data_IF_801341246951
#
_entry.id   IF_801341246951
#
_cell.length_a   1.000
_cell.length_b   1.000
_cell.length_c   1.000
_cell.angle_alpha   90.00
_cell.angle_beta   90.00
_cell.angle_gamma   90.00
#
_symmetry.space_group_name_H-M   'P 1'
#
loop_
_entity.id
_entity.type
_entity.pdbx_description
1 polymer ?
#
# COMPACT_ATOMS: atom_id res chain seq x y z
N UNK A 1 3.73 1.66 19.16
CA UNK A 1 3.44 0.58 18.26
C UNK A 1 4.77 -0.13 18.34
N UNK A 2 4.43 -1.79 18.50
CA UNK A 2 5.67 -2.89 18.43
C UNK A 2 6.45 -3.02 17.09
N UNK A 3 7.11 -3.17 16.41
CA UNK A 3 7.56 -3.70 15.19
C UNK A 3 8.01 -5.11 14.99
N UNK A 4 7.39 -5.85 14.21
CA UNK A 4 7.81 -7.41 14.11
C UNK A 4 8.80 -7.13 12.87
N UNK A 5 9.10 -8.72 12.57
CA UNK A 5 10.01 -8.62 11.34
C UNK A 5 11.41 -7.68 10.93
N UNK A 6 11.70 -7.06 11.88
CA UNK A 6 12.80 -5.70 11.52
C UNK A 6 14.10 -6.56 11.30
N UNK A 7 14.60 -5.21 10.37
CA UNK A 7 15.69 -5.59 9.46
C UNK A 7 16.67 -4.08 9.10
N UNK A 8 17.69 -3.84 9.15
CA UNK A 8 18.43 -3.00 8.80
C UNK A 8 17.89 -2.54 7.25
N UNK A 9 17.83 -0.95 7.73
CA UNK A 9 17.84 0.15 6.41
C UNK A 9 18.51 0.52 5.46
N UNK A 10 19.60 0.67 6.05
CA UNK A 10 20.60 1.47 5.44
C UNK A 10 21.64 -0.17 5.04
N UNK A 11 21.09 -0.44 3.91
CA UNK A 11 21.42 -1.88 3.04
C UNK A 11 21.76 -1.08 1.40
N UNK A 12 22.68 -2.44 0.69
CA UNK A 12 22.67 -1.96 -0.89
C UNK A 12 21.62 -2.98 -1.36
N UNK A 13 21.28 -2.16 -2.84
CA UNK A 13 20.40 -2.66 -3.50
C UNK A 13 20.27 -4.37 -3.37
N UNK A 14 21.75 -4.86 -3.46
CA UNK A 14 21.61 -6.49 -3.15
C UNK A 14 21.07 -6.97 -1.83
N UNK A 15 21.44 -6.46 -0.88
CA UNK A 15 20.99 -6.96 0.82
C UNK A 15 19.50 -6.46 0.90
N UNK A 16 19.17 -5.56 0.11
CA UNK A 16 17.37 -5.18 0.06
C UNK A 16 16.68 -6.58 -0.74
N UNK A 17 17.55 -6.54 -1.76
CA UNK A 17 16.99 -7.76 -2.35
C UNK A 17 16.62 -9.15 -1.96
N UNK A 18 17.65 -9.78 -0.82
CA UNK A 18 17.58 -10.63 0.14
C UNK A 18 16.60 -10.41 1.68
N UNK A 19 16.75 -9.31 1.57
CA UNK A 19 15.63 -8.58 2.56
C UNK A 19 14.39 -9.00 2.38
N UNK A 20 13.97 -8.97 0.91
CA UNK A 20 12.56 -9.05 0.25
C UNK A 20 12.36 -10.74 0.24
N UNK A 21 13.04 -11.94 -0.28
CA UNK A 21 13.40 -12.90 -0.39
C UNK A 21 13.00 -13.62 1.04
N UNK A 22 13.64 -12.99 1.89
CA UNK A 22 13.68 -13.51 3.58
C UNK A 22 12.09 -13.61 4.07
N UNK A 23 11.87 -11.71 3.99
CA UNK A 23 10.45 -11.64 4.10
C UNK A 23 9.22 -12.23 3.36
N UNK A 24 9.15 -12.48 2.17
CA UNK A 24 7.88 -12.46 1.44
C UNK A 24 7.38 -14.02 1.51
N UNK A 25 7.54 -15.23 2.11
CA UNK A 25 7.24 -16.39 2.59
C UNK A 25 6.26 -16.27 3.79
N UNK A 26 6.25 -14.90 4.52
CA UNK A 26 5.57 -14.41 6.01
C UNK A 26 4.42 -13.49 5.55
N UNK A 27 4.52 -13.46 4.23
CA UNK A 27 3.07 -12.47 4.19
C UNK A 27 2.09 -13.44 3.89
N UNK A 28 0.88 -12.74 4.79
CA UNK A 28 -0.34 -13.86 4.83
C UNK A 28 -1.55 -12.97 3.65
N UNK A 29 -2.25 -13.94 2.84
CA UNK A 29 -2.80 -13.24 2.05
C UNK A 29 -4.19 -14.29 1.93
N UNK A 30 -4.55 -14.57 3.36
CA UNK A 30 -5.70 -14.97 3.87
C UNK A 30 -6.46 -13.63 5.08
N UNK A 31 -7.86 -13.49 5.10
CA UNK A 31 -8.17 -12.98 6.17
C UNK A 31 -7.66 -12.94 7.30
N UNK A 32 -7.21 -12.19 7.95
CA UNK A 32 -7.12 -12.55 9.25
C UNK A 32 -7.31 -11.14 9.83
N UNK A 33 -7.87 -10.36 10.29
CA UNK A 33 -8.38 -8.79 10.48
C UNK A 33 -9.79 -8.44 11.20
N UNK A 34 -9.65 -7.86 12.71
CA UNK A 34 -10.65 -7.23 13.35
C UNK A 34 -11.84 -6.88 12.67
N UNK A 35 -12.92 -5.97 13.15
CA UNK A 35 -13.90 -5.40 12.53
C UNK A 35 -13.43 -4.37 12.34
N UNK A 36 -13.33 -3.82 11.04
CA UNK A 36 -12.62 -2.56 10.62
C UNK A 36 -13.29 -1.19 10.93
N UNK A 37 -12.96 -0.32 11.81
CA UNK A 37 -13.57 1.24 12.22
C UNK A 37 -13.13 1.82 11.77
N UNK A 38 -11.76 2.41 11.66
CA UNK A 38 -10.40 3.05 10.82
C UNK A 38 -9.85 2.48 10.33
N UNK A 39 -9.88 3.47 8.96
CA UNK A 39 -8.80 2.61 7.71
C UNK A 39 -7.93 4.00 7.00
N UNK A 40 -6.73 3.40 6.99
CA UNK A 40 -5.68 4.79 7.06
C UNK A 40 -5.18 4.42 5.51
N UNK A 41 -5.14 5.78 4.67
CA UNK A 41 -4.11 5.84 3.28
C UNK A 41 -2.74 6.53 3.46
N UNK A 42 -1.87 5.42 2.94
CA UNK A 42 -0.17 6.75 2.91
C UNK A 42 0.21 6.39 1.40
N UNK A 43 0.83 7.67 1.40
CA UNK A 43 1.06 7.86 0.61
C UNK A 43 2.66 8.86 0.54
N UNK A 44 3.84 8.66 -0.22
CA UNK A 44 4.45 8.83 -0.10
C UNK A 44 5.39 9.94 -1.28
N UNK A 45 5.95 10.80 -1.06
CA UNK A 45 6.09 12.02 -2.02
C UNK A 45 7.90 12.75 -1.46
N UNK A 46 8.40 12.96 -2.89
CA UNK A 46 9.75 13.26 -2.87
C UNK A 46 9.78 14.57 -2.68
N UNK A 47 10.78 15.23 -1.30
CA UNK A 47 10.86 16.83 -1.64
C UNK A 47 12.78 17.15 -2.15
N UNK A 48 12.63 17.80 -2.19
CA UNK A 48 14.28 18.42 -2.20
C UNK A 48 15.01 17.88 -3.28
N UNK A 49 14.00 17.78 -4.42
CA UNK A 49 15.20 16.83 -5.87
C UNK A 49 15.50 15.57 -5.46
N UNK A 50 14.45 15.17 -4.50
CA UNK A 50 14.71 13.87 -3.86
C UNK A 50 15.24 13.62 -2.70
N UNK A 51 16.11 14.43 -1.83
CA UNK A 51 17.16 14.13 -1.03
C UNK A 51 16.17 14.35 0.52
N UNK A 52 14.68 14.66 0.54
CA UNK A 52 14.18 14.18 1.23
C UNK A 52 13.07 13.25 1.46
N UNK A 53 12.86 12.09 1.72
CA UNK A 53 11.14 11.84 1.76
C UNK A 53 9.64 12.47 2.73
N UNK A 54 9.13 12.71 2.24
CA UNK A 54 7.64 13.03 3.02
C UNK A 54 6.72 11.50 2.78
N UNK A 55 6.22 11.46 4.05
CA UNK A 55 5.64 10.31 4.14
C UNK A 55 4.53 10.49 4.83
N UNK A 56 3.28 10.43 4.17
CA UNK A 56 1.63 10.50 5.04
C UNK A 56 0.88 9.78 5.13
N UNK A 57 0.41 9.94 6.59
CA UNK A 57 -0.60 8.69 6.73
C UNK A 57 -1.74 9.52 7.16
N UNK A 58 -3.07 9.28 6.67
CA UNK A 58 -4.09 9.92 7.00
C UNK A 58 -4.94 8.62 7.44
N UNK A 59 -5.63 9.01 8.35
CA UNK A 59 -6.79 7.68 9.37
C UNK A 59 -7.67 8.56 9.34
N UNK A 60 -9.10 7.47 8.57
CA UNK A 60 -10.17 8.24 8.37
C UNK A 60 -11.34 6.74 9.05
N UNK A 61 -12.10 7.58 9.40
CA UNK A 61 -13.32 6.40 9.92
C UNK A 61 -14.05 5.85 9.36
N UNK A 62 -14.05 4.57 9.46
CA UNK A 62 -14.75 3.52 8.94
C UNK A 62 -16.30 2.90 9.43
N UNK A 63 -17.30 3.17 8.48
CA UNK A 63 -17.60 3.30 6.81
C UNK A 63 -18.01 4.78 6.76
N UNK A 64 -17.49 5.83 7.32
CA UNK A 64 -18.06 7.02 7.45
C UNK A 64 -16.70 7.69 6.05
N UNK A 65 -15.99 7.23 6.05
CA UNK A 65 -14.88 7.77 5.66
C UNK A 65 -13.84 9.36 5.66
N UNK A 66 -14.53 9.94 7.17
CA UNK A 66 -14.14 10.70 7.30
C UNK A 66 -13.05 11.29 8.04
N UNK A 67 -12.28 12.33 7.62
CA UNK A 67 -10.37 12.65 8.19
C UNK A 67 -10.55 12.29 9.81
N UNK A 68 -10.03 11.72 10.60
CA UNK A 68 -10.11 11.65 11.93
C UNK A 68 -8.55 11.80 12.13
N UNK A 69 -7.44 11.65 11.63
CA UNK A 69 -6.28 12.23 12.12
C UNK A 69 -5.29 11.57 11.34
N UNK A 70 -4.36 12.74 10.64
CA UNK A 70 -3.37 12.48 9.78
C UNK A 70 -2.21 13.05 10.47
N UNK A 71 -0.98 12.18 9.68
CA UNK A 71 0.49 12.74 10.60
C UNK A 71 1.32 12.58 9.05
N UNK A 72 2.51 13.69 8.99
CA UNK A 72 3.57 13.62 8.08
C UNK A 72 4.50 13.76 8.79
N UNK A 73 5.51 13.21 8.18
CA UNK A 73 6.96 12.85 8.59
C UNK A 73 7.75 12.84 7.61
N UNK A 74 9.13 13.80 7.83
CA UNK A 74 10.08 14.24 6.99
C UNK A 74 11.43 13.43 7.52
N UNK A 75 12.11 12.81 6.05
CA UNK A 75 13.24 12.37 6.88
C UNK A 75 14.31 12.48 5.44
N UNK A 76 15.15 12.51 5.60
CA UNK A 76 16.43 12.33 4.54
C UNK A 76 16.12 11.18 3.47
N UNK A 77 16.32 10.99 2.49
CA UNK A 77 16.52 10.04 1.82
C UNK A 77 17.66 9.20 1.94
N UNK A 78 17.85 8.13 2.37
CA UNK A 78 19.23 7.18 2.48
C UNK A 78 19.14 6.14 1.31
N UNK A 79 17.96 5.63 0.54
CA UNK A 79 18.09 4.49 -0.51
C UNK A 79 17.95 5.17 -1.82
N UNK A 80 18.46 4.44 -2.77
CA UNK A 80 18.68 5.15 -4.21
C UNK A 80 17.34 4.90 -4.77
N UNK A 81 17.07 5.01 -5.77
CA UNK A 81 16.18 5.26 -6.88
C UNK A 81 16.32 3.72 -7.30
N UNK A 82 15.30 3.00 -6.92
CA UNK A 82 15.75 1.29 -7.89
C UNK A 82 14.20 0.25 -8.11
N UNK A 83 14.05 0.25 -9.23
CA UNK A 83 12.21 -0.19 -9.27
C UNK A 83 12.41 -1.71 -8.95
N UNK A 84 11.42 -1.54 -7.70
CA UNK A 84 11.38 -3.09 -6.90
C UNK A 84 11.48 -2.79 -6.04
N UNK A 85 12.52 -2.15 -5.36
CA UNK A 85 12.69 -1.35 -3.91
C UNK A 85 12.46 -0.14 -3.11
N UNK A 86 11.47 0.68 -3.96
CA UNK A 86 11.08 1.42 -3.64
C UNK A 86 10.59 1.80 -2.14
N UNK A 87 10.01 0.74 -1.55
CA UNK A 87 9.74 0.09 -0.10
C UNK A 87 11.07 0.45 1.37
N UNK A 88 11.99 0.13 0.55
CA UNK A 88 13.57 0.73 1.43
C UNK A 88 13.67 2.55 1.45
N UNK A 89 13.06 2.70 0.10
CA UNK A 89 13.33 4.23 0.27
C UNK A 89 11.98 5.14 1.03
N UNK A 90 11.05 4.27 1.35
CA UNK A 90 9.80 5.16 1.97
C UNK A 90 9.03 4.52 3.26
N UNK A 91 9.94 3.22 3.25
CA UNK A 91 8.88 2.54 4.93
C UNK A 91 9.77 3.87 5.98
N UNK A 92 11.27 3.61 6.01
CA UNK A 92 11.03 4.38 7.17
C UNK A 92 10.52 6.10 7.42
N UNK A 93 10.19 6.28 6.83
CA UNK A 93 9.35 7.68 6.71
C UNK A 93 8.35 7.39 6.92
N UNK A 94 7.43 5.99 6.42
CA UNK A 94 6.01 6.02 6.31
C UNK A 94 5.80 5.34 8.55
N UNK A 95 6.65 4.66 8.61
CA UNK A 95 6.87 4.36 10.27
C UNK A 95 6.64 5.28 11.17
N UNK A 96 7.91 6.60 10.79
CA UNK A 96 7.87 7.86 11.81
C UNK A 96 6.90 8.46 11.59
N UNK A 97 5.94 8.78 10.68
CA UNK A 97 4.64 9.28 10.50
C UNK A 97 3.39 7.98 11.56
N UNK A 98 3.46 6.59 11.27
CA UNK A 98 2.47 5.97 12.21
C UNK A 98 3.04 6.08 13.51
N UNK A 99 4.25 6.12 13.98
CA UNK A 99 4.71 6.26 15.36
C UNK A 99 4.01 7.48 16.37
N UNK A 100 3.38 8.54 15.41
CA UNK A 100 2.98 9.52 15.85
C UNK A 100 1.42 9.81 15.92
N UNK A 101 1.03 8.78 15.36
CA UNK A 101 -0.84 8.40 15.54
C UNK A 101 -1.24 8.48 17.00
N UNK A 102 -2.35 8.53 17.77
CA UNK A 102 -2.93 8.37 18.86
C UNK A 102 -3.49 7.34 18.69
N UNK A 103 -4.39 7.61 17.42
CA UNK A 103 -5.72 6.11 16.75
C UNK A 103 -4.85 5.28 15.85
N UNK A 104 -4.37 4.23 16.11
CA UNK A 104 -3.61 3.59 15.26
C UNK A 104 -5.25 2.98 14.10
N UNK A 105 -5.06 2.60 12.49
CA UNK A 105 -6.19 2.34 11.78
C UNK A 105 -6.22 0.21 12.05
N UNK A 106 -7.25 -0.19 11.62
CA UNK A 106 -7.45 -1.37 11.65
C UNK A 106 -7.10 -2.23 10.30
N UNK A 107 -6.79 -1.00 9.07
CA UNK A 107 -7.03 -1.31 7.76
C UNK A 107 -5.66 -0.44 6.97
N UNK A 108 -4.87 -0.75 6.26
CA UNK A 108 -4.22 0.16 5.64
C UNK A 108 -4.14 0.08 4.22
N UNK A 109 -4.67 1.23 3.47
CA UNK A 109 -4.58 1.28 1.86
C UNK A 109 -3.14 2.05 1.39
N UNK A 110 -2.22 1.28 1.06
CA UNK A 110 -1.02 2.43 0.46
C UNK A 110 -1.03 2.57 -0.85
N UNK A 111 -0.38 3.52 -1.41
CA UNK A 111 0.20 3.80 -2.80
C UNK A 111 0.72 2.81 -3.04
N UNK A 112 0.44 1.95 -3.65
CA UNK A 112 1.84 0.87 -4.37
C UNK A 112 1.21 -0.26 -4.73
N UNK A 113 2.34 -1.06 -4.48
CA UNK A 113 1.87 -2.75 -4.62
C UNK A 113 1.84 -3.70 -3.56
N UNK A 114 1.34 -4.60 -3.14
CA UNK A 114 1.66 -5.55 -2.38
C UNK A 114 1.95 -6.89 -3.10
N UNK A 115 1.37 -8.07 -2.89
CA UNK A 115 1.69 -9.31 -3.39
C UNK A 115 1.94 -8.71 -5.11
N UNK A 116 1.38 -8.20 -5.95
CA UNK A 116 1.61 -7.62 -7.40
C UNK A 116 3.35 -6.85 -7.21
N UNK A 117 3.94 -7.62 -6.81
CA UNK A 117 5.33 -7.64 -7.24
C UNK A 117 6.70 -8.55 -7.72
N UNK A 118 7.80 -8.46 -8.31
CA UNK A 118 8.37 -8.97 -9.04
C UNK A 118 8.94 -10.25 -7.41
N UNK A 119 8.90 -9.43 -6.12
CA UNK A 119 9.19 -10.93 -5.36
C UNK A 119 8.33 -11.07 -4.26
N UNK A 120 6.91 -10.56 -4.72
CA UNK A 120 6.15 -11.07 -3.79
C UNK A 120 5.52 -10.29 -2.62
N UNK A 121 6.76 -8.96 -2.45
CA UNK A 121 7.03 -7.98 -1.16
C UNK A 121 7.02 -6.56 -1.34
N UNK A 122 6.12 -6.38 -2.15
CA UNK A 122 5.42 -4.66 -2.22
C UNK A 122 5.58 -3.77 -1.02
N UNK A 123 5.30 -2.44 -1.38
CA UNK A 123 5.40 -1.77 -0.03
C UNK A 123 4.12 -2.23 1.01
N UNK A 124 2.96 -2.40 0.22
CA UNK A 124 1.67 -2.87 1.39
C UNK A 124 2.18 -4.13 2.44
N UNK A 125 2.55 -4.92 1.09
CA UNK A 125 3.36 -6.22 2.58
C UNK A 125 4.48 -5.93 3.41
N UNK A 126 5.51 -5.21 2.83
CA UNK A 126 6.45 -4.97 3.74
C UNK A 126 6.14 -4.22 4.97
N UNK A 127 5.42 -3.05 4.40
CA UNK A 127 4.67 -2.46 5.52
C UNK A 127 3.83 -3.71 6.78
N UNK A 128 2.63 -3.95 5.97
CA UNK A 128 2.20 -5.02 6.91
C UNK A 128 2.41 -6.02 7.89
N UNK A 129 3.91 -6.50 7.34
CA UNK A 129 4.46 -7.68 8.26
C UNK A 129 5.38 -6.80 9.70
N UNK A 130 5.95 -5.60 9.31
CA UNK A 130 6.73 -4.43 10.34
C UNK A 130 5.30 -4.42 10.72
N UNK A 131 4.21 -3.70 10.78
CA UNK A 131 3.57 -2.86 11.83
C UNK A 131 2.18 -4.08 12.31
N UNK A 132 2.01 -5.72 11.41
CA UNK A 132 1.19 -6.24 12.14
C UNK A 132 -0.08 -6.17 12.04
N UNK A 133 -0.26 -4.43 11.02
CA UNK A 133 -1.84 -4.03 10.71
C UNK A 133 -1.99 -5.04 9.11
N UNK A 134 -3.21 -5.10 9.08
CA UNK A 134 -3.62 -5.49 7.41
C UNK A 134 -3.44 -4.54 6.16
N UNK A 135 -3.04 -4.82 5.42
CA UNK A 135 -2.54 -4.18 4.57
C UNK A 135 -2.65 -4.77 3.00
N UNK A 136 -3.42 -3.68 2.38
CA UNK A 136 -3.60 -3.37 0.67
C UNK A 136 -2.50 -2.61 0.08
N UNK A 137 -2.51 -3.01 -1.24
CA UNK A 137 -1.42 -2.08 -2.17
C UNK A 137 -3.41 -1.75 -3.04
N UNK A 138 -2.70 -0.60 -3.13
CA UNK A 138 -3.47 0.69 -4.63
C UNK A 138 -2.81 0.94 -5.37
N UNK A 139 -2.08 0.38 -6.71
CA UNK A 139 -1.50 0.83 -7.39
C UNK A 139 -2.10 1.29 -8.48
N UNK A 140 -1.25 3.11 -9.02
CA UNK A 140 -2.26 3.51 -10.04
C UNK A 140 -1.86 2.84 -11.29
N UNK A 141 -0.59 2.17 -11.39
CA UNK A 141 -0.26 1.52 -12.70
C UNK A 141 0.17 0.01 -12.05
N UNK A 142 0.57 -0.57 -13.33
CA UNK A 142 1.24 -1.79 -13.74
C UNK A 142 2.32 -2.13 -13.05
N UNK A 143 2.71 -2.88 -12.16
CA UNK A 143 4.68 -3.39 -11.61
C UNK A 143 4.75 -4.75 -12.75
N UNK A 144 3.85 -5.61 -12.20
CA UNK A 144 4.01 -6.86 -13.11
C UNK A 144 2.71 -7.45 -13.53
N UNK A 145 3.24 -8.47 -14.19
CA UNK A 145 1.95 -9.24 -13.97
C UNK A 145 1.49 -9.13 -15.82
N UNK A 146 -0.06 -10.07 -16.05
CA UNK A 146 -0.87 -9.60 -16.97
C UNK A 146 -2.29 -10.06 -16.93
N UNK A 147 -3.35 -8.92 -17.80
CA UNK A 147 -4.60 -9.12 -17.57
C UNK A 147 -5.56 -9.32 -18.92
N UNK A 148 -6.29 -9.70 -18.75
CA UNK A 148 -7.00 -9.42 -19.79
C UNK A 148 -8.26 -8.39 -19.50
N UNK A 149 -8.77 -8.41 -21.07
CA UNK A 149 -9.85 -6.94 -20.79
C UNK A 149 -10.88 -7.06 -19.40
N UNK A 150 -10.45 -5.17 -18.76
CA UNK A 150 -11.23 -5.18 -17.56
C UNK A 150 -12.50 -4.53 -17.58
N UNK A 151 -13.61 -5.19 -16.52
CA UNK A 151 -15.24 -5.00 -17.30
C UNK A 151 -15.08 -3.45 -17.07
N UNK A 152 -15.96 -2.83 -17.80
CA UNK A 152 -16.38 -1.03 -17.70
C UNK A 152 -16.87 -0.80 -16.70
N UNK A 153 -18.07 -1.30 -16.24
CA UNK A 153 -18.41 -0.90 -15.27
C UNK A 153 -17.90 -0.78 -13.57
N UNK A 154 -18.28 0.23 -12.95
CA UNK A 154 -17.72 0.21 -11.45
C UNK A 154 -17.79 -1.21 -10.56
N UNK A 155 -16.51 -1.49 -10.66
CA UNK A 155 -16.56 -3.00 -9.23
C UNK A 155 -15.96 -4.40 -9.95
N UNK A 156 -16.36 -3.92 -11.73
CA UNK A 156 -15.51 -4.92 -12.38
C UNK A 156 -13.99 -5.01 -12.34
N UNK A 157 -13.38 -6.05 -12.47
CA UNK A 157 -11.80 -6.25 -12.69
C UNK A 157 -11.59 -7.87 -13.05
N UNK A 158 -10.53 -8.11 -13.35
CA UNK A 158 -9.95 -8.62 -13.76
C UNK A 158 -8.88 -9.21 -13.45
N UNK A 159 -8.47 -10.91 -13.24
CA UNK A 159 -7.08 -10.85 -12.44
C UNK A 159 -6.05 -11.05 -12.94
N UNK A 160 -5.08 -10.50 -12.11
CA UNK A 160 -3.65 -9.86 -12.21
C UNK A 160 -3.18 -10.78 -12.44
N UNK A 161 -2.20 -11.19 -13.05
CA UNK A 161 -1.50 -12.68 -13.24
C UNK A 161 -0.14 -12.80 -13.79
N UNK A 162 0.83 -13.49 -13.30
CA UNK A 162 2.33 -13.87 -13.21
C UNK A 162 2.69 -15.05 -12.92
N UNK A 163 3.21 -15.88 -13.80
CA UNK A 163 3.71 -16.94 -13.91
C UNK A 163 2.30 -17.92 -13.06
N UNK A 164 1.25 -17.84 -14.04
CA UNK A 164 0.12 -18.75 -13.86
C UNK A 164 -0.49 -18.30 -12.36
N UNK A 165 -0.19 -17.74 -11.23
CA UNK A 165 -0.70 -17.08 -10.18
C UNK A 165 -1.23 -15.56 -10.34
N UNK A 166 -2.52 -15.73 -9.48
CA UNK A 166 -3.38 -14.74 -9.67
C UNK A 166 -2.47 -13.49 -7.91
N UNK A 167 -1.77 -12.61 -8.66
CA UNK A 167 -1.10 -11.73 -7.19
C UNK A 167 -1.70 -10.51 -7.49
N UNK A 168 -2.84 -10.29 -7.74
CA UNK A 168 -3.56 -9.25 -7.33
C UNK A 168 -4.86 -8.67 -8.74
N UNK A 169 -5.54 -7.77 -8.54
CA UNK A 169 -6.88 -7.23 -9.70
C UNK A 169 -6.88 -5.90 -10.32
N UNK A 170 -7.02 -6.06 -11.46
CA UNK A 170 -6.97 -4.71 -12.07
C UNK A 170 -8.88 -4.56 -12.13
N UNK A 171 -8.92 -3.56 -11.13
CA UNK A 171 -10.08 -3.03 -10.84
C UNK A 171 -10.82 -1.93 -11.34
N UNK A 172 -11.50 -1.65 -11.77
CA UNK A 172 -12.41 -0.51 -12.36
C UNK A 172 -13.19 -0.13 -11.36
N UNK A 173 -12.44 1.29 -10.29
CA UNK A 173 -13.26 2.13 -9.33
C UNK A 173 -14.01 3.38 -9.77
N UNK A 174 -14.26 3.43 -10.98
CA UNK A 174 -14.69 4.26 -12.03
C UNK A 174 -14.76 4.14 -13.34
N UNK A 175 -16.25 3.97 -13.96
CA UNK A 175 -16.39 4.15 -15.25
C UNK A 175 -15.86 5.08 -16.04
N UNK A 176 -15.37 4.62 -17.02
CA UNK A 176 -14.18 5.89 -17.95
C UNK A 176 -13.41 6.06 -17.42
N UNK A 177 -12.75 5.63 -16.50
CA UNK A 177 -11.28 6.00 -16.30
C UNK A 177 -10.53 4.58 -15.99
N UNK A 178 -9.38 5.04 -16.03
CA UNK A 178 -7.91 3.80 -15.77
C UNK A 178 -8.19 3.31 -14.79
N UNK A 179 -8.18 1.98 -14.42
CA UNK A 179 -8.51 1.33 -13.17
C UNK A 179 -7.42 1.34 -12.52
N UNK A 180 -7.13 0.71 -11.59
CA UNK A 180 -6.35 0.42 -10.45
C UNK A 180 -5.79 -0.59 -9.98
N UNK A 181 -4.50 -1.31 -9.51
CA UNK A 181 -4.14 -2.13 -9.14
C UNK A 181 -4.00 -2.75 -8.24
N UNK A 182 -4.76 -3.30 -7.91
CA UNK A 182 -5.04 -4.10 -6.39
C UNK A 182 -4.74 -5.41 -5.89
N UNK A 183 -3.79 -5.27 -4.81
CA UNK A 183 -3.17 -7.03 -4.48
C UNK A 183 -3.01 -6.76 -2.79
N UNK A 184 -3.05 -7.76 -2.55
CA UNK A 184 -3.16 -8.14 -0.88
C UNK A 184 -2.02 -7.49 -0.22
N UNK A 185 -1.92 -6.92 0.70
CA UNK A 185 -0.59 -6.53 1.55
C UNK A 185 -0.12 -7.53 2.14
N UNK A 186 -0.67 -7.56 3.70
CA UNK A 186 -0.68 -8.47 4.67
C UNK A 186 -2.49 -8.56 5.13
N UNK A 187 -2.34 -10.15 5.78
CA UNK A 187 -3.42 -10.53 6.66
C UNK A 187 -4.89 -10.25 5.57
N UNK A 188 -4.57 -10.21 4.39
CA UNK A 188 -5.99 -9.88 3.43
C UNK A 188 -6.23 -10.55 2.12
N UNK A 189 -7.42 -11.43 2.22
CA UNK A 189 -7.24 -11.71 1.18
C UNK A 189 -7.67 -10.80 -0.06
N UNK A 190 -7.59 -11.26 -1.74
CA UNK A 190 -7.73 -10.26 -2.73
C UNK A 190 -9.24 -10.38 -2.59
N UNK A 191 -10.14 -10.66 -2.49
CA UNK A 191 -11.61 -10.29 -2.76
C UNK A 191 -11.82 -9.51 -1.43
N UNK A 192 -11.14 -9.51 -0.30
CA UNK A 192 -11.28 -8.25 0.22
C UNK A 192 -10.64 -7.22 0.30
N UNK A 193 -9.60 -7.11 -0.32
CA UNK A 193 -8.57 -6.12 -0.53
C UNK A 193 -9.51 -4.87 -1.60
N UNK A 194 -10.02 -5.98 -2.70
CA UNK A 194 -11.16 -5.38 -4.09
C UNK A 194 -12.75 -4.65 -3.07
N UNK A 195 -12.90 -5.37 -2.01
CA UNK A 195 -13.92 -5.30 -1.70
C UNK A 195 -13.64 -3.55 -0.56
N UNK A 196 -12.75 -3.64 0.35
CA UNK A 196 -12.79 -2.31 0.82
C UNK A 196 -12.07 -1.42 0.26
N UNK A 197 -11.78 -1.96 -0.65
CA UNK A 197 -11.07 -0.31 -2.02
C UNK A 197 -12.40 -0.15 -2.42
N UNK A 198 -12.93 -0.90 -3.17
CA UNK A 198 -14.60 -0.41 -3.34
C UNK A 198 -15.31 0.68 -2.42
N UNK A 199 -15.27 0.03 -1.48
CA UNK A 199 -16.09 0.59 -0.61
C UNK A 199 -15.82 2.43 0.20
N UNK A 200 -13.70 1.96 0.42
CA UNK A 200 -13.36 3.03 0.54
C UNK A 200 -13.14 4.53 -1.06
N UNK A 201 -13.81 3.81 -1.78
CA UNK A 201 -13.87 4.76 -3.11
C UNK A 201 -15.66 5.49 -3.71
N UNK A 202 -15.58 6.53 -3.43
CA UNK A 202 -16.60 7.22 -3.41
C UNK A 202 -16.91 8.20 -4.75
N UNK A 203 -16.63 9.13 -5.03
CA UNK A 203 -16.77 10.22 -6.05
C UNK A 203 -15.18 9.41 -7.35
N UNK A 204 -14.44 9.64 -7.02
CA UNK A 204 -13.26 9.45 -7.18
C UNK A 204 -12.63 8.46 -8.02
N UNK A 205 -11.34 8.68 -8.31
CA UNK A 205 -10.97 7.18 -9.25
C UNK A 205 -10.02 6.24 -7.66
N UNK A 206 -9.46 7.10 -6.67
CA UNK A 206 -8.80 6.66 -6.14
C UNK A 206 -9.51 6.85 -4.72
N UNK A 207 -9.06 5.70 -3.75
CA UNK A 207 -9.55 5.37 -2.29
C UNK A 207 -9.80 6.72 -1.65
N UNK A 208 -10.73 7.00 -0.83
CA UNK A 208 -10.22 8.22 -0.08
C UNK A 208 -8.99 8.51 1.01
N UNK A 209 -9.13 7.56 1.12
CA UNK A 209 -7.44 7.24 2.07
C UNK A 209 -6.25 7.32 1.38
N UNK A 210 -5.77 6.82 0.41
CA UNK A 210 -4.90 7.39 -0.50
C UNK A 210 -5.06 8.79 -1.31
N UNK A 211 -6.61 9.56 -1.22
CA UNK A 211 -6.50 10.51 -2.07
C UNK A 211 -6.30 11.73 -0.87
N UNK A 212 -6.77 11.53 0.59
CA UNK A 212 -5.94 11.95 1.16
C UNK A 212 -4.75 12.37 1.53
N UNK A 213 -4.03 10.94 1.64
CA UNK A 213 -2.82 10.95 1.87
C UNK A 213 -1.91 11.34 0.83
N UNK A 214 -2.14 11.33 -0.13
CA UNK A 214 -1.85 11.98 -1.45
C UNK A 214 -2.04 13.63 -1.56
N UNK A 215 -2.82 14.13 -1.38
CA UNK A 215 -2.87 15.55 -1.13
C UNK A 215 -2.07 15.86 -0.24
N UNK A 216 -1.70 15.78 0.92
CA UNK A 216 -0.83 15.46 2.09
C UNK A 216 0.45 15.41 1.96
N UNK A 217 0.89 14.50 0.77
CA UNK A 217 2.46 13.84 0.43
C UNK A 217 2.81 15.00 -0.66
N UNK A 218 1.99 15.51 -1.25
CA UNK A 218 2.15 16.40 -2.57
C UNK A 218 2.21 17.59 -2.56
N UNK A 219 2.06 18.00 -0.95
CA UNK A 219 1.58 20.02 -1.32
C UNK A 219 3.28 20.47 -0.18
#
# INVERSE_FOLDING_TARGET
MQLHHQHPWDVNPKQAIQIQKQLAPWVETLDRLDPVTRVAGIDVGFEANGTITRAAVAVLSYPGLELVEQRLARTPTRFPYVPGLLSFREIPGVLKALEQLRQLPDLMLCDGQGLAHPRRLGIACHLGLLTDIPTIGVGKTRLIGQHGEVPKAKGGWSALVDHDQIIGAVLRTRQGVKPLYISAGNRVSLETAIAYTLACTTRYRLPETTRWAHKLASG
#
